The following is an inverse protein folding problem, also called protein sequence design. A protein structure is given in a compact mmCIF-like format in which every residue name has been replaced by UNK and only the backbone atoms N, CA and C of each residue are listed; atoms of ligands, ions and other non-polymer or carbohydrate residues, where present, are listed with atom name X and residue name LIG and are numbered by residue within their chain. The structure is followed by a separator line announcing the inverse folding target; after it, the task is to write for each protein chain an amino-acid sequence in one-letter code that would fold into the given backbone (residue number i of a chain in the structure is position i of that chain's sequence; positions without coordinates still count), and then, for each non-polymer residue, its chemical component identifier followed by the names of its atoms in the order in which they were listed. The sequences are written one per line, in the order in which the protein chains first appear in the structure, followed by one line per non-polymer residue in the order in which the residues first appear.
data_IF_056927920119
#
_entry.id   IF_056927920119
#
_cell.length_a   1.000
_cell.length_b   1.000
_cell.length_c   1.000
_cell.angle_alpha   90.00
_cell.angle_beta   90.00
_cell.angle_gamma   90.00
#
_symmetry.space_group_name_H-M   'P 1'
#
loop_
_entity.id
_entity.type
_entity.pdbx_description
1 polymer ?
#
# COMPACT_ATOMS: atom_id res chain seq x y z
N UNK A 1 -4.16 -6.18 9.49
CA UNK A 1 -3.32 -7.26 9.74
C UNK A 1 -2.88 -7.93 10.70
N UNK A 2 -3.79 -8.09 11.95
CA UNK A 2 -4.07 -8.41 13.08
C UNK A 2 -4.81 -10.00 12.48
N UNK A 3 -6.07 -9.98 12.08
CA UNK A 3 -6.75 -10.91 11.61
C UNK A 3 -6.15 -12.25 10.66
N UNK A 4 -5.26 -11.43 9.92
CA UNK A 4 -4.53 -12.40 8.68
C UNK A 4 -3.10 -13.47 9.73
N UNK A 5 -2.28 -12.41 10.87
CA UNK A 5 -1.83 -13.15 11.43
C UNK A 5 -2.65 -14.27 13.05
N UNK A 6 -3.60 -13.60 13.28
CA UNK A 6 -4.79 -15.10 14.27
C UNK A 6 -4.94 -16.18 12.76
N UNK A 7 -5.35 -15.93 12.10
CA UNK A 7 -5.63 -16.78 11.10
C UNK A 7 -4.23 -17.54 10.39
N UNK A 8 -2.76 -17.42 10.97
CA UNK A 8 -1.83 -18.62 10.58
C UNK A 8 -1.79 -18.82 11.64
N UNK A 9 -1.71 -18.82 12.94
CA UNK A 9 -1.53 -18.95 14.43
C UNK A 9 -2.27 -20.17 14.21
N UNK A 10 -4.22 -20.03 13.85
CA UNK A 10 -5.00 -21.09 13.69
C UNK A 10 -4.31 -22.24 12.53
N UNK A 11 -4.04 -22.02 11.60
CA UNK A 11 -3.48 -23.03 10.65
C UNK A 11 -2.64 -23.64 11.19
N UNK A 12 -1.54 -23.14 12.30
CA UNK A 12 -0.27 -23.99 12.17
C UNK A 12 -0.73 -24.75 13.80
N UNK A 13 -1.86 -24.50 14.33
CA UNK A 13 -2.36 -24.90 16.07
C UNK A 13 -3.07 -26.02 15.01
N UNK A 14 -4.14 -25.76 14.24
CA UNK A 14 -4.96 -26.70 13.54
C UNK A 14 -3.81 -28.51 12.74
N UNK A 15 -2.77 -27.65 12.29
CA UNK A 15 -1.47 -28.26 11.71
C UNK A 15 -0.71 -29.18 13.05
N UNK A 16 -0.50 -28.90 13.96
CA UNK A 16 0.02 -29.76 15.40
C UNK A 16 -1.03 -30.55 15.66
N UNK A 17 -1.98 -30.35 16.00
CA UNK A 17 -3.10 -31.21 16.74
C UNK A 17 -3.70 -32.36 15.75
N UNK A 18 -3.43 -32.16 14.40
CA UNK A 18 -4.06 -33.28 13.22
C UNK A 18 -2.27 -33.99 13.49
N UNK A 19 -0.71 -34.00 13.62
CA UNK A 19 -0.11 -34.53 13.50
C UNK A 19 -0.02 -35.20 14.72
N UNK A 20 -0.33 -34.46 15.88
CA UNK A 20 0.24 -35.39 17.10
C UNK A 20 -1.24 -36.35 17.81
N UNK A 21 -2.52 -35.53 17.52
CA UNK A 21 -3.80 -36.51 18.08
C UNK A 21 -4.66 -37.20 16.79
N UNK A 22 -4.34 -36.97 15.51
CA UNK A 22 -4.99 -37.77 14.70
C UNK A 22 -4.03 -38.72 14.01
N UNK A 23 -3.19 -38.24 13.24
CA UNK A 23 -2.27 -38.64 12.54
C UNK A 23 -2.17 -40.00 12.98
N UNK A 24 -1.32 -40.18 14.20
CA UNK A 24 -0.84 -41.69 14.95
C UNK A 24 -1.55 -42.31 15.18
N UNK A 25 -3.07 -42.97 14.95
CA UNK A 25 -4.23 -43.20 15.60
C UNK A 25 -4.84 -43.74 14.69
N UNK A 26 -5.59 -45.21 14.66
CA UNK A 26 -5.99 -45.66 13.70
C UNK A 26 -7.88 -45.29 13.78
N UNK A 27 -8.12 -45.22 15.04
CA UNK A 27 -9.71 -45.62 15.68
C UNK A 27 -9.74 -44.35 16.36
N UNK A 28 -11.49 -43.77 16.11
CA UNK A 28 -11.80 -42.38 16.81
C UNK A 28 -11.28 -42.32 18.03
N UNK A 29 -11.73 -43.74 18.76
CA UNK A 29 -11.44 -44.16 20.72
C UNK A 29 -10.07 -44.05 21.16
N UNK A 30 -9.27 -44.14 20.35
CA UNK A 30 -7.96 -44.30 20.63
C UNK A 30 -7.71 -42.59 20.49
N UNK A 31 -8.23 -41.46 19.16
CA UNK A 31 -8.17 -40.43 19.28
C UNK A 31 -8.21 -39.47 20.04
N UNK A 32 -10.31 -39.67 20.46
CA UNK A 32 -10.44 -38.77 21.41
C UNK A 32 -9.77 -39.52 22.55
N UNK A 33 -9.30 -40.60 23.12
CA UNK A 33 -8.88 -40.70 24.50
C UNK A 33 -7.69 -39.80 24.52
N UNK A 34 -7.14 -39.64 23.52
CA UNK A 34 -5.52 -38.49 22.78
C UNK A 34 -5.99 -37.26 23.16
N UNK A 35 -7.20 -36.25 23.17
CA UNK A 35 -7.87 -35.03 22.63
C UNK A 35 -7.11 -34.54 23.39
N UNK A 36 -6.83 -32.75 23.01
CA UNK A 36 -6.19 -31.98 23.81
C UNK A 36 -6.81 -30.93 24.92
N UNK A 37 -6.15 -31.24 25.23
CA UNK A 37 -6.62 -30.27 26.70
C UNK A 37 -7.55 -29.19 26.68
N UNK A 38 -7.05 -28.40 25.33
CA UNK A 38 -7.24 -26.91 25.24
C UNK A 38 -8.01 -26.82 24.51
N UNK A 39 -9.08 -28.17 23.78
CA UNK A 39 -10.23 -28.48 22.73
C UNK A 39 -11.35 -29.11 22.87
N UNK A 40 -12.13 -28.69 23.46
CA UNK A 40 -13.74 -29.65 24.16
C UNK A 40 -13.98 -30.76 23.46
N UNK A 41 -13.94 -32.00 24.04
CA UNK A 41 -14.30 -33.14 23.36
C UNK A 41 -15.07 -32.94 21.75
N UNK A 42 -16.16 -32.48 22.01
CA UNK A 42 -17.49 -32.17 21.21
C UNK A 42 -16.66 -31.72 20.35
N UNK A 43 -15.90 -30.45 19.73
CA UNK A 43 -15.13 -30.46 19.19
C UNK A 43 -14.48 -31.04 18.17
N UNK A 44 -13.21 -31.89 18.85
CA UNK A 44 -12.42 -32.15 19.03
C UNK A 44 -13.19 -33.55 17.66
N UNK A 45 -14.34 -34.08 18.43
CA UNK A 45 -15.11 -35.20 17.45
C UNK A 45 -15.39 -34.29 16.34
N UNK A 46 -16.17 -33.02 16.21
CA UNK A 46 -16.18 -32.43 14.60
C UNK A 46 -14.95 -32.77 13.85
N UNK A 47 -14.13 -32.02 14.22
CA UNK A 47 -12.80 -32.18 13.38
C UNK A 47 -12.44 -33.61 13.22
N UNK A 48 -12.16 -34.96 13.96
CA UNK A 48 -12.14 -36.28 12.99
C UNK A 48 -12.84 -36.00 12.45
N UNK A 49 -14.29 -36.35 12.55
CA UNK A 49 -14.92 -36.81 10.99
C UNK A 49 -14.79 -35.67 9.97
N UNK A 50 -14.32 -34.56 10.23
CA UNK A 50 -14.06 -33.44 9.12
C UNK A 50 -12.71 -34.28 8.14
N UNK A 51 -11.86 -34.63 8.89
CA UNK A 51 -10.75 -34.82 8.28
C UNK A 51 -10.89 -36.74 7.79
N UNK A 52 -11.62 -37.34 8.29
CA UNK A 52 -12.19 -38.78 7.86
C UNK A 52 -12.79 -38.47 6.07
N UNK A 53 -13.61 -37.09 5.83
CA UNK A 53 -14.22 -36.87 4.65
C UNK A 53 -13.55 -37.31 3.39
N UNK A 54 -13.57 -37.83 2.36
CA UNK A 54 -13.44 -38.32 1.43
C UNK A 54 -12.64 -37.30 0.17
N UNK A 55 -13.88 -36.13 0.48
CA UNK A 55 -13.60 -34.68 -0.32
C UNK A 55 -12.65 -34.07 -0.10
N UNK A 56 -12.33 -34.27 1.87
CA UNK A 56 -11.31 -32.90 2.80
C UNK A 56 -9.86 -34.00 2.45
N UNK A 57 -10.02 -35.13 2.18
CA UNK A 57 -8.91 -36.00 2.10
C UNK A 57 -8.20 -35.78 0.62
N UNK A 58 -8.98 -35.81 -0.34
CA UNK A 58 -8.70 -35.04 -1.82
C UNK A 58 -8.12 -33.74 -1.94
N UNK A 59 -8.84 -33.30 -1.42
CA UNK A 59 -8.17 -31.59 -1.41
C UNK A 59 -7.00 -31.68 -0.41
N UNK A 60 -6.81 -32.45 0.47
CA UNK A 60 -5.44 -32.11 1.03
C UNK A 60 -4.00 -32.83 0.36
N UNK A 61 -4.74 -33.95 -0.35
CA UNK A 61 -3.55 -34.78 -1.45
C UNK A 61 -2.96 -33.74 -2.33
N UNK A 62 -4.57 -33.37 -3.21
CA UNK A 62 -4.21 -32.27 -3.97
C UNK A 62 -3.62 -31.17 -3.79
N UNK A 63 -3.65 -30.52 -2.77
CA UNK A 63 -2.70 -29.29 -1.70
C UNK A 63 -1.27 -29.65 -1.84
N UNK A 64 -1.20 -30.57 -0.99
CA UNK A 64 0.39 -31.88 -0.79
C UNK A 64 0.92 -31.65 -2.54
N UNK A 65 0.31 -31.75 -3.23
CA UNK A 65 1.25 -32.04 -4.57
C UNK A 65 1.03 -30.73 -5.35
N UNK A 66 0.52 -29.27 -5.37
CA UNK A 66 0.66 -28.42 -5.03
C UNK A 66 1.58 -27.33 -4.63
N UNK A 67 2.06 -27.55 -3.44
CA UNK A 67 2.83 -27.43 -2.70
C UNK A 67 4.07 -28.08 -3.36
N UNK A 68 4.24 -29.25 -3.58
CA UNK A 68 5.73 -29.72 -4.02
C UNK A 68 6.02 -28.78 -5.35
N UNK A 69 5.01 -28.68 -6.09
CA UNK A 69 5.45 -28.03 -7.18
C UNK A 69 5.49 -26.63 -7.25
N UNK A 70 5.58 -26.07 -6.02
CA UNK A 70 5.69 -24.66 -5.78
C UNK A 70 7.15 -24.21 -5.70
N UNK A 71 7.79 -23.52 -7.20
CA UNK A 71 8.85 -23.44 -7.80
C UNK A 71 8.86 -21.77 -6.77
N UNK A 72 10.57 -21.27 -6.96
CA UNK A 72 10.80 -19.79 -6.65
C UNK A 72 10.96 -19.59 -5.35
N UNK A 73 10.72 -20.29 -4.23
CA UNK A 73 10.43 -20.58 -2.67
C UNK A 73 11.38 -18.97 -2.46
N UNK A 74 11.09 -18.27 -1.41
CA UNK A 74 11.74 -17.01 -0.79
C UNK A 74 12.28 -18.18 0.11
N UNK A 75 14.13 -17.35 0.45
CA UNK A 75 14.39 -17.75 1.14
C UNK A 75 15.18 -17.72 2.38
N UNK A 76 14.68 -15.99 2.67
CA UNK A 76 15.56 -15.20 3.43
C UNK A 76 14.65 -15.33 5.17
N UNK A 77 14.46 -16.66 5.30
CA UNK A 77 13.77 -16.94 6.64
C UNK A 77 12.68 -15.90 6.79
N UNK A 78 12.82 -15.26 8.54
CA UNK A 78 11.26 -14.47 9.02
C UNK A 78 12.15 -13.19 8.66
N UNK A 79 13.02 -13.07 7.82
CA UNK A 79 13.33 -11.65 7.17
C UNK A 79 11.76 -10.75 6.59
N UNK A 80 11.10 -9.84 6.76
CA UNK A 80 9.66 -9.27 6.20
C UNK A 80 10.26 -8.46 4.68
N UNK A 81 9.45 -8.64 3.98
CA UNK A 81 9.69 -7.72 2.71
C UNK A 81 10.12 -6.30 2.80
N UNK A 82 9.68 -5.78 4.08
CA UNK A 82 9.29 -4.31 4.25
C UNK A 82 11.19 -4.00 4.92
N UNK A 83 11.91 -5.30 5.21
CA UNK A 83 13.21 -4.92 5.88
C UNK A 83 14.08 -5.21 4.94
N UNK A 84 13.28 -5.91 3.58
CA UNK A 84 14.41 -6.27 2.49
C UNK A 84 14.60 -4.93 1.29
N UNK A 85 13.13 -4.18 1.34
CA UNK A 85 13.27 -3.07 0.26
C UNK A 85 14.31 -1.69 1.02
N UNK A 86 13.88 -1.64 2.69
CA UNK A 86 14.96 -0.72 3.44
C UNK A 86 15.98 -0.75 3.01
N UNK A 87 16.79 -2.14 2.82
CA UNK A 87 17.99 -2.57 2.76
C UNK A 87 18.49 -2.31 1.43
N UNK A 88 17.14 -2.05 0.37
CA UNK A 88 17.69 -1.66 -1.00
C UNK A 88 17.48 -0.62 -1.79
N UNK A 89 16.43 0.26 -1.00
CA UNK A 89 16.38 1.72 -1.16
C UNK A 89 17.33 2.50 -0.70
N UNK A 90 18.30 2.32 -2.25
CA UNK A 90 19.26 3.84 -2.19
C UNK A 90 18.49 4.83 -2.94
N UNK A 91 17.56 5.57 -2.01
CA UNK A 91 17.02 6.92 -2.46
C UNK A 91 15.69 6.34 -3.61
N UNK A 92 16.13 5.39 -3.93
CA UNK A 92 14.44 5.32 -5.09
C UNK A 92 13.89 3.70 -5.21
N UNK A 93 12.65 3.14 -5.23
CA UNK A 93 11.80 2.16 -5.21
C UNK A 93 12.77 1.31 -5.80
N UNK A 94 13.02 0.05 -4.79
CA UNK A 94 13.41 -1.13 -5.22
C UNK A 94 11.97 -1.94 -6.27
N UNK A 95 12.74 -2.70 -7.47
CA UNK A 95 11.55 -3.29 -8.91
C UNK A 95 11.51 -4.94 -8.02
N UNK A 96 10.21 -5.25 -8.64
CA UNK A 96 9.88 -6.31 -8.24
C UNK A 96 10.95 -7.44 -8.80
N UNK A 97 11.44 -7.45 -9.63
CA UNK A 97 13.06 -7.84 -9.63
C UNK A 97 13.92 -8.12 -8.82
N UNK A 98 14.79 -6.90 -8.37
CA UNK A 98 15.10 -6.97 -7.09
C UNK A 98 15.07 -7.62 -6.14
N UNK A 99 13.68 -7.37 -6.53
CA UNK A 99 13.00 -7.99 -4.60
C UNK A 99 13.00 -9.52 -5.02
N UNK A 100 12.56 -10.22 -5.74
CA UNK A 100 13.01 -11.17 -6.37
C UNK A 100 14.10 -12.05 -6.15
N UNK A 101 15.12 -11.19 -6.50
CA UNK A 101 16.56 -11.56 -6.57
C UNK A 101 16.97 -11.87 -5.22
N UNK A 102 16.65 -11.10 -4.07
CA UNK A 102 17.61 -10.50 -3.09
C UNK A 102 16.71 -11.81 -2.22
N UNK A 103 15.08 -11.61 -2.25
CA UNK A 103 14.36 -13.03 -1.22
C UNK A 103 14.87 -14.20 -1.88
N UNK A 104 15.43 -14.75 -2.58
CA UNK A 104 15.83 -16.07 -3.49
C UNK A 104 17.13 -16.21 -3.09
N UNK A 105 17.72 -15.28 -3.52
CA UNK A 105 19.09 -15.70 -3.01
C UNK A 105 19.94 -16.07 -1.87
N UNK A 106 20.47 -17.67 -1.62
CA UNK A 106 20.65 -18.51 -0.80
C UNK A 106 21.72 -17.36 0.40
N UNK A 107 21.15 -17.48 1.33
CA UNK A 107 22.03 -16.51 2.81
C UNK A 107 23.12 -17.48 3.58
N UNK A 108 22.62 -18.90 2.89
CA UNK A 108 23.47 -20.20 3.27
C UNK A 108 23.60 -20.76 2.55
N UNK A 109 24.82 -22.01 2.35
CA UNK A 109 25.48 -22.77 1.02
C UNK A 109 24.18 -23.46 1.15
N UNK A 110 23.44 -23.65 0.89
CA UNK A 110 22.29 -24.51 0.24
C UNK A 110 22.57 -24.01 -1.47
N UNK A 111 22.62 -25.01 -1.82
CA UNK A 111 22.11 -24.84 -3.83
C UNK A 111 21.11 -24.71 -3.40
N UNK A 112 21.17 -23.77 -4.94
CA UNK A 112 19.66 -23.12 -5.66
C UNK A 112 19.42 -24.51 -6.61
N UNK A 113 17.68 -24.27 -7.24
CA UNK A 113 17.66 -25.23 -8.37
C UNK A 113 18.35 -24.41 -9.65
N UNK A 114 18.49 -25.03 -10.80
CA UNK A 114 18.70 -24.44 -11.88
C UNK A 114 17.77 -23.55 -12.25
N UNK A 115 16.58 -23.98 -12.44
CA UNK A 115 15.16 -23.14 -12.49
C UNK A 115 15.59 -21.48 -11.94
N UNK A 116 15.45 -21.52 -10.91
CA UNK A 116 15.92 -20.34 -10.27
C UNK A 116 17.47 -19.70 -10.16
N UNK A 117 18.47 -19.98 -10.77
CA UNK A 117 19.21 -19.70 -10.90
C UNK A 117 19.31 -18.86 -12.16
N UNK A 118 18.53 -19.58 -13.02
CA UNK A 118 18.61 -18.67 -14.79
C UNK A 118 17.50 -17.44 -14.69
N UNK A 119 16.71 -18.26 -13.72
CA UNK A 119 15.75 -16.49 -13.57
C UNK A 119 16.64 -16.03 -12.89
N UNK A 120 17.54 -15.57 -11.66
CA UNK A 120 17.69 -15.32 -11.30
C UNK A 120 19.39 -13.98 -11.79
N UNK A 121 20.03 -14.61 -12.76
CA UNK A 121 20.94 -14.44 -13.75
C UNK A 121 20.41 -13.53 -14.54
N UNK A 122 19.38 -13.96 -15.10
CA UNK A 122 18.36 -13.11 -16.57
C UNK A 122 18.28 -11.27 -15.79
N UNK A 123 17.28 -11.71 -14.72
CA UNK A 123 16.58 -10.79 -13.79
C UNK A 123 17.86 -9.63 -13.14
N UNK A 124 18.99 -9.98 -12.93
CA UNK A 124 19.99 -9.54 -12.74
C UNK A 124 20.73 -8.61 -14.03
N UNK A 125 20.97 -9.39 -14.83
CA UNK A 125 20.98 -8.59 -16.13
C UNK A 125 20.37 -7.63 -16.81
N UNK A 126 18.77 -8.13 -16.57
CA UNK A 126 17.95 -7.02 -17.69
C UNK A 126 17.78 -6.16 -16.29
N UNK A 127 18.57 -6.42 -14.65
CA UNK A 127 18.46 -5.26 -14.00
C UNK A 127 19.34 -4.28 -13.84
N UNK A 128 20.62 -4.50 -14.97
CA UNK A 128 21.76 -3.84 -14.89
C UNK A 128 21.97 -2.80 -15.77
N UNK A 129 20.82 -3.56 -17.17
CA UNK A 129 20.21 -2.53 -18.55
C UNK A 129 19.78 -1.31 -18.48
N UNK A 130 18.20 -2.06 -17.24
CA UNK A 130 17.57 -0.89 -16.95
C UNK A 130 16.67 -1.08 -15.95
N UNK A 131 15.75 -0.38 -15.00
CA UNK A 131 14.50 -0.95 -14.33
C UNK A 131 13.33 -1.37 -15.22
N UNK A 132 13.37 -0.34 -16.26
CA UNK A 132 12.30 -0.56 -17.14
C UNK A 132 12.32 -1.91 -17.88
N UNK A 133 13.86 -1.94 -18.19
CA UNK A 133 14.15 -4.10 -18.59
C UNK A 133 13.47 -5.05 -17.69
N UNK A 134 14.50 -4.56 -16.54
CA UNK A 134 13.83 -5.49 -15.28
C UNK A 134 12.39 -5.91 -15.12
N UNK A 135 11.62 -5.02 -15.09
CA UNK A 135 9.84 -4.86 -14.95
C UNK A 135 9.45 -5.47 -16.00
N UNK A 136 9.74 -5.77 -17.34
CA UNK A 136 9.56 -6.62 -18.29
C UNK A 136 9.45 -7.83 -18.58
N UNK A 137 11.26 -7.94 -18.10
CA UNK A 137 11.54 -8.84 -17.83
C UNK A 137 10.73 -9.61 -17.20
N UNK A 138 10.76 -9.08 -15.75
CA UNK A 138 9.61 -9.79 -14.78
C UNK A 138 8.32 -10.63 -15.03
N UNK A 139 7.63 -9.72 -15.75
CA UNK A 139 6.36 -9.68 -16.55
C UNK A 139 6.25 -10.68 -17.10
N UNK A 140 7.21 -10.91 -18.17
CA UNK A 140 7.57 -11.88 -19.41
C UNK A 140 7.40 -13.32 -18.59
N UNK A 141 8.59 -13.45 -17.50
CA UNK A 141 8.97 -14.75 -16.47
C UNK A 141 7.60 -15.01 -16.19
N UNK A 142 6.94 -14.35 -15.26
CA UNK A 142 5.98 -14.84 -14.38
C UNK A 142 3.96 -13.97 -14.84
N UNK A 143 4.33 -13.58 -16.32
CA UNK A 143 3.18 -13.45 -16.45
C UNK A 143 2.03 -12.20 -15.95
N UNK A 144 0.69 -11.94 -16.31
CA UNK A 144 0.17 -11.13 -15.97
C UNK A 144 -0.21 -11.26 -14.12
N UNK A 145 -0.39 -10.80 -13.39
CA UNK A 145 -0.76 -10.52 -11.75
C UNK A 145 -2.00 -11.42 -11.82
N UNK A 146 -2.32 -12.18 -10.72
CA UNK A 146 -3.46 -13.03 -10.23
C UNK A 146 -4.19 -12.02 -9.81
N UNK A 147 -5.49 -12.45 -9.57
CA UNK A 147 -6.53 -12.02 -8.39
C UNK A 147 -5.64 -12.14 -7.10
N UNK A 148 -5.94 -11.51 -6.10
CA UNK A 148 -5.56 -11.55 -4.93
C UNK A 148 -3.98 -10.60 -4.76
N UNK A 149 -3.00 -11.84 -4.29
CA UNK A 149 -1.98 -11.22 -3.72
C UNK A 149 -0.37 -10.52 -4.82
N UNK A 150 -0.13 -9.51 -5.11
CA UNK A 150 1.09 -9.02 -5.81
C UNK A 150 2.65 -10.00 -5.60
N UNK A 151 3.13 -10.24 -6.28
CA UNK A 151 4.81 -10.85 -5.92
C UNK A 151 5.51 -9.66 -5.39
N UNK A 152 6.09 -10.46 -4.37
CA UNK A 152 7.37 -9.86 -4.18
C UNK A 152 7.04 -8.22 -3.13
N UNK A 153 5.60 -8.58 -3.25
CA UNK A 153 4.90 -7.06 -2.29
C UNK A 153 4.59 -7.04 -1.19
N UNK A 154 4.98 -7.88 -0.43
CA UNK A 154 4.23 -8.13 0.91
C UNK A 154 2.84 -8.74 0.91
N UNK A 155 2.13 -8.63 1.83
CA UNK A 155 0.83 -9.31 2.22
C UNK A 155 -0.30 -8.87 1.82
N UNK A 156 -0.18 -7.17 1.66
CA UNK A 156 -1.09 -6.50 1.91
C UNK A 156 -1.42 -6.04 0.70
N UNK A 157 -0.56 -5.86 0.00
CA UNK A 157 -0.98 -5.31 -1.40
C UNK A 157 -1.82 -6.53 -2.42
N UNK A 158 -2.61 -5.67 -3.08
CA UNK A 158 -3.51 -6.25 -3.87
C UNK A 158 -3.16 -5.71 -5.19
N UNK A 159 -3.47 -5.66 -6.49
CA UNK A 159 -3.30 -5.25 -7.74
C UNK A 159 -4.26 -4.30 -7.61
N UNK A 160 -5.28 -4.07 -7.46
CA UNK A 160 -6.19 -2.96 -7.38
C UNK A 160 -5.98 -1.91 -6.44
N UNK A 161 -4.98 -1.92 -5.21
CA UNK A 161 -4.77 -1.02 -3.75
C UNK A 161 -3.41 -0.50 -4.86
N UNK A 162 -2.63 -1.08 -5.73
CA UNK A 162 -1.33 -0.79 -6.19
C UNK A 162 -2.03 0.53 -7.78
N UNK A 163 -2.74 0.08 -8.46
CA UNK A 163 -3.70 1.28 -9.37
C UNK A 163 -4.21 2.23 -8.55
N UNK A 164 -4.53 1.88 -7.41
CA UNK A 164 -5.40 2.88 -6.86
C UNK A 164 -4.01 4.08 -6.65
N UNK A 165 -3.40 3.49 -5.76
CA UNK A 165 -2.00 4.47 -5.30
C UNK A 165 -1.28 4.77 -6.28
N UNK A 166 -0.73 3.93 -7.61
CA UNK A 166 -0.84 4.78 -8.87
C UNK A 166 -1.22 6.12 -9.25
N UNK A 167 -2.29 5.73 -8.99
CA UNK A 167 -3.38 7.31 -9.30
C UNK A 167 -3.37 8.35 -8.23
N UNK A 168 -3.41 8.37 -7.12
CA UNK A 168 -3.14 8.75 -6.19
C UNK A 168 -1.61 9.87 -6.49
N UNK A 169 -0.61 8.85 -6.78
CA UNK A 169 0.39 9.19 -7.04
C UNK A 169 0.78 10.76 -8.09
N UNK A 170 0.15 10.40 -9.33
CA UNK A 170 -0.15 11.10 -10.54
C UNK A 170 -0.76 12.22 -10.13
N UNK A 171 -2.11 12.03 -9.66
CA UNK A 171 -2.80 13.51 -8.98
C UNK A 171 -2.31 14.08 -7.66
N UNK A 172 -1.75 13.80 -7.56
CA UNK A 172 -0.41 14.46 -6.39
C UNK A 172 1.02 15.51 -6.99
N UNK A 173 1.47 14.79 -7.95
CA UNK A 173 1.61 15.27 -9.09
C UNK A 173 1.26 16.58 -9.88
N UNK A 174 0.19 16.43 -10.66
CA UNK A 174 -0.58 17.41 -11.02
C UNK A 174 -1.08 18.31 -10.21
N UNK A 175 -1.73 17.81 -9.07
CA UNK A 175 -1.92 19.29 -8.05
C UNK A 175 -0.70 19.91 -7.84
N UNK A 176 0.52 19.59 -7.65
CA UNK A 176 1.55 20.08 -7.30
C UNK A 176 2.12 21.14 -8.41
N UNK A 177 1.67 20.78 -9.84
CA UNK A 177 2.33 21.13 -10.41
C UNK A 177 1.10 22.51 -11.18
N UNK A 178 0.11 22.51 -11.10
CA UNK A 178 -0.83 23.44 -10.92
C UNK A 178 -1.19 24.39 -9.73
N UNK A 179 -0.57 23.87 -8.26
CA UNK A 179 -0.23 24.98 -7.45
C UNK A 179 0.98 25.90 -7.38
N UNK A 180 2.36 24.90 -8.06
CA UNK A 180 3.32 25.70 -8.41
C UNK A 180 3.29 26.77 -9.92
N UNK A 181 2.07 26.81 -10.73
CA UNK A 181 2.24 27.55 -11.76
C UNK A 181 0.95 28.73 -11.35
N UNK A 182 -0.10 28.05 -9.92
CA UNK A 182 -0.72 29.46 -9.59
C UNK A 182 -0.31 30.57 -8.51
N UNK A 183 1.17 29.76 -8.08
CA UNK A 183 1.90 30.52 -6.78
C UNK A 183 2.16 31.58 -7.72
N UNK A 184 3.22 31.01 -8.97
CA UNK A 184 3.77 31.69 -10.10
C UNK A 184 3.17 33.38 -10.78
N UNK A 185 1.64 33.11 -10.97
CA UNK A 185 0.46 34.04 -11.16
C UNK A 185 0.33 34.86 -10.17
N UNK A 186 0.34 34.51 -8.99
CA UNK A 186 -0.14 35.15 -7.78
C UNK A 186 0.94 36.31 -7.63
N UNK A 187 2.33 35.63 -7.70
CA UNK A 187 3.24 36.92 -7.63
C UNK A 187 3.91 37.29 -8.46
N UNK A 188 3.26 36.91 -9.91
CA UNK A 188 2.94 38.31 -10.69
C UNK A 188 1.88 38.99 -11.22
N UNK A 189 0.89 38.78 -10.39
CA UNK A 189 -0.49 39.82 -9.90
C UNK A 189 0.20 40.67 -9.12
N UNK A 190 0.79 40.48 -7.72
CA UNK A 190 1.10 40.91 -6.93
C UNK A 190 2.21 42.20 -7.52
N UNK A 191 2.97 42.17 -8.26
CA UNK A 191 4.06 43.06 -8.71
C UNK A 191 3.10 43.83 -9.78
N UNK A 192 2.15 43.31 -10.01
CA UNK A 192 1.67 44.47 -11.20
C UNK A 192 0.52 45.19 -10.34
N UNK A 193 -0.06 44.88 -9.40
CA UNK A 193 -0.80 45.53 -7.78
C UNK A 193 0.31 46.79 -7.18
N UNK A 194 1.39 45.91 -7.28
CA UNK A 194 2.33 46.83 -6.69
C UNK A 194 3.17 48.21 -7.37
N UNK A 195 3.18 47.84 -9.06
CA UNK A 195 3.56 49.02 -9.87
C UNK A 195 2.37 49.88 -10.09
N UNK A 196 1.40 49.43 -10.18
CA UNK A 196 0.08 50.62 -10.16
C UNK A 196 -0.31 51.05 -8.74
N UNK A 197 0.09 50.41 -8.40
CA UNK A 197 -0.07 51.11 -6.53
C UNK A 197 0.68 52.38 -6.64
N UNK A 198 2.28 52.24 -6.80
CA UNK A 198 3.06 53.23 -6.71
C UNK A 198 2.99 54.13 -8.51
N UNK A 199 2.67 54.22 -9.68
CA UNK A 199 1.92 54.94 -10.16
C UNK A 199 0.98 55.85 -10.08
N UNK A 200 0.01 55.70 -9.40
CA UNK A 200 -1.17 55.88 -8.94
C UNK A 200 -1.08 57.06 -7.45
N UNK A 201 0.34 56.27 -6.89
CA UNK A 201 0.84 57.29 -5.54
C UNK A 201 1.86 58.59 -6.46
N UNK A 202 2.32 58.41 -7.51
CA UNK A 202 2.99 59.46 -8.67
C UNK A 202 2.02 60.48 -8.87
N UNK A 203 0.93 59.93 -9.38
CA UNK A 203 0.01 60.87 -9.76
C UNK A 203 -0.41 61.44 -9.40
N UNK A 204 -1.39 61.53 -8.13
CA UNK A 204 -1.26 61.79 -6.73
C UNK A 204 -0.63 63.37 -6.56
N UNK A 205 0.67 62.81 -5.94
CA UNK A 205 1.42 63.53 -5.72
C UNK A 205 1.87 64.90 -6.88
N UNK A 206 1.62 64.44 -8.62
CA UNK A 206 1.91 65.43 -9.06
C UNK A 206 0.77 66.40 -9.35
N UNK A 207 -0.50 65.94 -9.40
CA UNK A 207 -1.32 66.67 -9.23
C UNK A 207 -1.58 67.87 -7.99
N UNK A 208 -1.02 67.28 -6.73
CA UNK A 208 -1.33 67.72 -5.70
C UNK A 208 -0.11 68.99 -5.33
N UNK A 209 0.13 70.08 -6.26
CA UNK A 209 0.77 70.70 -5.96
C UNK A 209 -0.12 72.13 -5.37
N UNK A 210 -0.55 71.84 -4.33
CA UNK A 210 -1.26 72.57 -3.36
C UNK A 210 -2.65 71.67 -2.60
N UNK A 211 -2.81 69.93 -2.57
CA UNK A 211 -3.37 69.45 -1.65
C UNK A 211 -3.00 68.52 -0.50
N UNK A 212 -3.46 68.51 0.58
CA UNK A 212 -3.27 67.89 1.77
C UNK A 212 -3.47 66.69 1.79
N UNK A 213 -2.68 65.69 1.56
CA UNK A 213 -2.82 64.26 1.92
C UNK A 213 -3.14 63.71 2.97
N UNK A 214 -3.58 64.24 4.20
CA UNK A 214 -4.31 63.56 5.36
C UNK A 214 -5.39 64.03 5.41
N UNK A 215 -6.35 65.11 4.24
CA UNK A 215 -7.17 65.14 4.60
C UNK A 215 -8.04 64.32 3.07
N UNK A 216 -7.12 63.58 2.34
CA UNK A 216 -7.63 62.60 1.21
C UNK A 216 -7.72 61.45 1.73
N UNK A 217 -6.80 61.03 2.36
CA UNK A 217 -6.91 59.60 3.16
C UNK A 217 -8.14 59.21 4.07
N UNK A 218 -8.39 60.54 4.73
CA UNK A 218 -9.36 60.44 5.89
C UNK A 218 -11.22 60.53 4.92
N UNK A 219 -10.81 61.19 3.62
CA UNK A 219 -12.21 60.98 3.03
C UNK A 219 -11.99 59.64 2.46
N UNK A 220 -11.13 58.82 1.73
CA UNK A 220 -11.06 57.49 1.19
C UNK A 220 -11.34 56.40 2.44
N UNK A 221 -10.82 56.97 3.47
CA UNK A 221 -10.73 55.62 4.94
C UNK A 221 -12.57 55.57 5.38
N UNK A 222 -13.23 56.63 4.95
CA UNK A 222 -14.63 56.99 5.10
C UNK A 222 -16.26 56.14 4.44
N UNK A 223 -15.49 55.68 3.02
CA UNK A 223 -16.07 55.08 2.69
C UNK A 223 -15.81 53.83 2.58
N UNK A 224 -14.93 52.90 3.36
CA UNK A 224 -15.24 51.76 3.82
C UNK A 224 -15.39 51.37 4.88
N UNK A 225 -16.21 51.99 5.75
CA UNK A 225 -16.95 52.20 6.88
C UNK A 225 -18.66 51.84 6.34
N UNK A 226 -18.93 50.78 6.23
CA UNK A 226 -20.63 50.15 6.83
C UNK A 226 -20.30 48.98 7.03
N UNK A 227 -20.38 48.53 8.07
CA UNK A 227 -20.95 47.05 8.90
C UNK A 227 -22.22 47.41 9.04
N UNK A 228 -23.10 46.81 7.97
CA UNK A 228 -24.47 46.50 8.39
C UNK A 228 -24.27 44.75 8.64
N UNK A 229 -24.89 44.01 9.83
CA UNK A 229 -24.58 42.61 9.37
C UNK A 229 -25.84 42.25 8.83
N UNK A 230 -25.58 40.98 8.21
CA UNK A 230 -26.62 39.90 8.23
C UNK A 230 -25.92 38.51 9.12
N UNK A 231 -26.20 38.66 10.15
CA UNK A 231 -26.19 37.37 10.90
C UNK A 231 -27.63 36.55 10.94
N UNK A 232 -27.85 35.62 9.77
CA UNK A 232 -28.27 34.57 10.35
C UNK A 232 -28.05 33.58 9.80
N UNK A 233 -27.69 32.90 11.21
CA UNK A 233 -27.24 31.53 11.35
C UNK A 233 -28.36 30.72 10.37
N UNK A 234 -27.90 29.24 10.03
CA UNK A 234 -28.18 28.29 9.63
C UNK A 234 -26.76 27.65 9.26
N UNK A 235 -26.08 26.61 10.28
CA UNK A 235 -25.65 25.59 9.80
C UNK A 235 -26.68 24.20 9.23
N UNK A 236 -26.32 23.80 8.16
CA UNK A 236 -27.05 22.42 7.64
C UNK A 236 -25.29 21.69 7.54
N UNK A 237 -25.15 20.91 8.39
CA UNK A 237 -24.63 19.68 8.22
C UNK A 237 -25.58 18.60 7.66
N UNK A 238 -25.25 17.90 6.58
CA UNK A 238 -25.77 16.33 6.27
C UNK A 238 -25.07 15.69 6.37
N UNK A 239 -25.45 15.08 7.69
CA UNK A 239 -24.20 13.96 8.27
C UNK A 239 -25.28 13.10 6.99
N UNK A 240 -24.80 12.34 6.25
CA UNK A 240 -24.92 11.18 5.96
C UNK A 240 -24.69 9.52 6.52
N UNK A 241 -25.80 9.77 7.14
CA UNK A 241 -26.33 8.52 8.07
C UNK A 241 -25.83 7.08 6.75
N UNK A 242 -25.02 6.08 6.75
CA UNK A 242 -24.93 4.67 5.99
C UNK A 242 -25.68 3.98 7.36
N UNK A 243 -27.11 3.52 6.45
CA UNK A 243 -27.60 2.63 7.42
C UNK A 243 -26.81 1.39 6.63
N UNK A 244 -26.39 0.15 7.59
CA UNK A 244 -26.27 -1.13 7.47
C UNK A 244 -27.33 -2.59 7.44
N UNK A 245 -27.66 -2.51 6.16
CA UNK A 245 -28.36 -3.91 6.15
C UNK A 245 -27.51 -4.87 5.64
#
# INVERSE_FOLDING_TARGET
MVLAHINDKWRRYKTTIKQTNFLPYKCVNEMLKNCPKSIPESHFRKLIAYWRIEKAKKMFAQNKKNRAQQKFRHRKGPINFARIRARLENNEPSTQAEMFVETRQSTKEKSLDEDTLDVIAHLQDENKKSKKSAIRAFQSIFGKEKAGRVRCHGRVTIPTLLKKNEEITTLKQQYATEKATLENKVDVMQKEVDELKSLVKMMLQQKSSGVDFDMLAAQLGSTLGNPNNDAHEEENYVEGEIELD
#
